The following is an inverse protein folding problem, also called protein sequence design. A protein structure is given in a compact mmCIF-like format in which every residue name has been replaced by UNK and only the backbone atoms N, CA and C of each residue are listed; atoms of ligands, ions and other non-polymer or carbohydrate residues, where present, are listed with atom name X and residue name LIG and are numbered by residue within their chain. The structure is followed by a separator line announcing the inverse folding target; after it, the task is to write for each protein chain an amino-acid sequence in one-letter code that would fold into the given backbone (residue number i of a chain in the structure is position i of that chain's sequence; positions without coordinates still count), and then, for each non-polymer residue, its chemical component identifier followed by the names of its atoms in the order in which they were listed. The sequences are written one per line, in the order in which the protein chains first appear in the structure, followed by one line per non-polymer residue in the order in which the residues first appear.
data_IF_921171381373
#
_entry.id   IF_921171381373
#
_cell.length_a   1.000
_cell.length_b   1.000
_cell.length_c   1.000
_cell.angle_alpha   90.00
_cell.angle_beta   90.00
_cell.angle_gamma   90.00
#
_symmetry.space_group_name_H-M   'P 1'
#
loop_
_entity.id
_entity.type
_entity.pdbx_description
1 polymer ?
#
# COMPACT_ATOMS: atom_id res chain seq x y z
N UNK A 1 -5.47 -44.35 5.37
CA UNK A 1 -5.54 -43.27 4.37
C UNK A 1 -6.31 -41.98 5.27
N UNK A 2 -5.42 -41.11 5.13
CA UNK A 2 -6.20 -39.37 5.30
C UNK A 2 -7.37 -39.53 4.81
N UNK A 3 -8.36 -39.01 5.58
CA UNK A 3 -9.39 -38.07 5.06
C UNK A 3 -9.30 -36.81 3.64
N UNK A 4 -9.34 -36.92 2.45
CA UNK A 4 -9.20 -35.62 2.15
C UNK A 4 -9.61 -34.82 2.35
N UNK A 5 -10.47 -34.31 2.95
CA UNK A 5 -11.57 -33.31 3.52
C UNK A 5 -10.64 -32.99 5.10
N UNK A 6 -9.99 -33.84 5.37
CA UNK A 6 -9.29 -33.77 6.93
C UNK A 6 -8.06 -33.01 6.19
N UNK A 7 -7.49 -33.41 5.57
CA UNK A 7 -5.46 -32.60 4.47
C UNK A 7 -6.31 -31.62 3.80
N UNK A 8 -7.48 -31.55 2.98
CA UNK A 8 -7.40 -30.27 2.94
C UNK A 8 -7.60 -29.01 3.80
N UNK A 9 -8.14 -29.26 5.39
CA UNK A 9 -8.72 -28.50 6.25
C UNK A 9 -6.90 -28.45 6.69
N UNK A 10 -6.59 -28.68 7.11
CA UNK A 10 -4.87 -28.21 7.34
C UNK A 10 -4.25 -27.77 6.27
N UNK A 11 -4.21 -28.15 5.47
CA UNK A 11 -3.82 -26.64 3.80
C UNK A 11 -3.86 -25.47 4.13
N UNK A 12 -5.65 -25.49 4.37
CA UNK A 12 -6.29 -24.05 4.54
C UNK A 12 -6.15 -23.73 5.39
N UNK A 13 -5.59 -23.68 6.39
CA UNK A 13 -5.03 -23.54 8.11
C UNK A 13 -3.90 -22.87 7.82
N UNK A 14 -2.84 -23.59 7.04
CA UNK A 14 -1.35 -22.97 6.64
C UNK A 14 -1.55 -21.92 5.79
N UNK A 15 -2.26 -21.65 4.61
CA UNK A 15 -2.43 -20.80 3.64
C UNK A 15 -2.94 -19.68 4.41
N UNK A 16 -4.00 -19.70 5.50
CA UNK A 16 -4.43 -18.80 6.18
C UNK A 16 -3.74 -18.25 7.00
N UNK A 17 -3.06 -18.83 7.75
CA UNK A 17 -1.69 -18.38 9.20
C UNK A 17 -0.80 -17.63 7.96
N UNK A 18 -0.83 -18.03 6.93
CA UNK A 18 0.42 -17.48 5.52
C UNK A 18 -0.43 -15.84 5.46
N UNK A 19 -1.31 -16.37 5.13
CA UNK A 19 -1.92 -14.75 4.87
C UNK A 19 -2.37 -13.43 5.97
N UNK A 20 -2.55 -13.87 7.31
CA UNK A 20 -2.22 -13.17 8.58
C UNK A 20 -1.09 -12.36 8.76
N UNK A 21 0.29 -13.30 8.33
CA UNK A 21 1.23 -12.71 8.50
C UNK A 21 2.00 -11.95 7.44
N UNK A 22 1.40 -12.08 6.13
CA UNK A 22 1.03 -10.68 5.40
C UNK A 22 0.47 -9.35 5.27
N UNK A 23 -0.79 -9.35 6.00
CA UNK A 23 -1.58 -8.72 6.19
C UNK A 23 -0.95 -8.01 7.42
N UNK A 24 -0.39 -8.45 8.16
CA UNK A 24 0.29 -7.81 9.17
C UNK A 24 1.65 -7.08 8.64
N UNK A 25 2.59 -7.18 7.97
CA UNK A 25 3.51 -6.69 6.53
C UNK A 25 2.83 -5.39 6.27
N UNK A 26 1.69 -5.75 5.58
CA UNK A 26 1.68 -4.67 4.46
C UNK A 26 0.62 -3.68 5.58
N UNK A 27 0.00 -4.11 6.83
CA UNK A 27 -0.75 -2.72 7.52
C UNK A 27 0.37 -1.99 8.65
N UNK A 28 1.77 -2.30 8.93
CA UNK A 28 2.84 -1.85 9.30
C UNK A 28 3.83 -1.43 8.25
N UNK A 29 3.91 -1.40 6.88
CA UNK A 29 4.45 -1.25 5.82
C UNK A 29 3.74 -0.11 5.52
N UNK A 30 2.04 0.37 5.65
CA UNK A 30 1.47 1.61 5.04
C UNK A 30 1.40 2.51 6.57
N UNK A 31 1.73 1.76 7.40
CA UNK A 31 1.49 3.13 8.96
C UNK A 31 2.85 3.51 8.50
N UNK A 32 4.18 2.94 8.05
CA UNK A 32 5.69 3.43 7.86
C UNK A 32 5.49 4.57 6.48
N UNK A 33 5.14 4.22 5.27
CA UNK A 33 4.62 4.78 4.27
C UNK A 33 3.68 6.33 5.15
N UNK A 34 2.64 6.40 5.60
CA UNK A 34 1.90 7.36 6.17
C UNK A 34 2.98 8.61 6.97
N UNK A 35 3.73 8.04 7.77
CA UNK A 35 4.73 8.63 8.34
C UNK A 35 5.48 9.26 7.71
N UNK A 36 6.16 8.95 6.88
CA UNK A 36 6.62 9.44 5.57
C UNK A 36 6.24 10.46 4.92
N UNK A 37 5.11 10.14 4.37
CA UNK A 37 4.66 11.33 3.72
C UNK A 37 4.44 12.46 4.86
N UNK A 38 3.71 12.11 5.94
CA UNK A 38 3.75 13.54 6.77
C UNK A 38 4.77 14.32 6.94
N UNK A 39 5.87 13.84 7.21
CA UNK A 39 7.36 14.24 7.17
C UNK A 39 7.86 14.81 5.79
N UNK A 40 7.68 14.72 4.74
CA UNK A 40 7.57 15.11 3.27
C UNK A 40 6.76 16.59 3.24
N UNK A 41 5.29 16.21 3.34
CA UNK A 41 4.27 17.65 3.92
C UNK A 41 4.93 18.35 4.82
N UNK A 42 5.62 18.23 5.87
CA UNK A 42 6.10 18.94 7.10
C UNK A 42 7.47 19.95 6.38
N UNK A 43 8.24 19.33 5.80
CA UNK A 43 9.25 19.85 4.96
C UNK A 43 9.02 20.81 3.97
N UNK A 44 7.99 19.99 3.08
CA UNK A 44 7.29 21.03 1.64
C UNK A 44 6.44 22.31 2.39
N UNK A 45 6.12 22.43 3.55
CA UNK A 45 5.06 23.62 3.95
C UNK A 45 6.61 24.53 4.63
N UNK A 46 7.30 24.41 5.70
CA UNK A 46 8.50 24.64 5.79
C UNK A 46 9.39 25.19 4.99
N UNK A 47 9.21 24.91 3.75
CA UNK A 47 10.19 25.49 2.53
C UNK A 47 9.39 26.00 1.74
N UNK A 48 8.47 26.35 1.96
CA UNK A 48 7.17 26.84 0.78
C UNK A 48 7.26 26.07 -0.54
N UNK A 49 7.22 24.66 -0.21
CA UNK A 49 7.41 24.05 -1.74
C UNK A 49 5.93 23.55 -1.94
N UNK A 50 5.88 23.57 -3.50
CA UNK A 50 4.59 23.04 -3.88
C UNK A 50 3.75 22.13 -3.50
N UNK A 51 2.70 21.87 -2.71
CA UNK A 51 2.26 20.26 -2.24
C UNK A 51 1.98 19.03 -3.33
N UNK A 52 1.86 19.15 -4.28
CA UNK A 52 1.99 18.58 -5.79
C UNK A 52 3.21 18.38 -6.28
N UNK A 53 3.58 17.58 -6.84
CA UNK A 53 4.44 17.34 -8.20
C UNK A 53 4.42 16.12 -8.96
N UNK A 54 3.81 17.08 -10.14
CA UNK A 54 3.40 15.91 -10.96
C UNK A 54 4.39 14.83 -11.82
N UNK A 55 5.13 15.34 -12.15
CA UNK A 55 6.51 14.75 -12.56
C UNK A 55 6.58 13.10 -11.62
N UNK A 56 6.80 13.46 -10.24
CA UNK A 56 7.40 12.51 -9.24
C UNK A 56 5.65 11.74 -8.82
N UNK A 57 4.60 12.55 -9.12
CA UNK A 57 3.29 11.28 -9.52
C UNK A 57 3.31 10.51 -10.47
N UNK A 58 3.88 10.84 -11.65
CA UNK A 58 3.35 10.24 -12.58
C UNK A 58 4.76 9.20 -12.66
N UNK A 59 5.82 9.63 -12.43
CA UNK A 59 6.78 8.59 -12.11
C UNK A 59 6.96 7.01 -11.11
N UNK A 60 5.95 7.48 -10.34
CA UNK A 60 5.41 6.89 -8.92
C UNK A 60 4.33 5.23 -9.67
N UNK A 61 3.53 6.25 -10.40
CA UNK A 61 2.48 5.59 -11.40
C UNK A 61 3.20 4.65 -12.04
N UNK A 62 3.74 4.81 -12.99
CA UNK A 62 4.51 3.73 -13.88
C UNK A 62 5.04 2.65 -13.18
N UNK A 63 6.09 3.28 -11.95
CA UNK A 63 6.78 2.20 -11.16
C UNK A 63 6.18 1.35 -10.64
N UNK A 64 4.89 1.48 -10.16
CA UNK A 64 3.82 0.42 -9.40
C UNK A 64 3.50 -0.20 -10.77
N UNK A 65 2.74 -0.26 -11.69
CA UNK A 65 2.42 -0.56 -12.73
C UNK A 65 3.71 -1.46 -12.78
N UNK A 66 4.62 -1.32 -13.16
CA UNK A 66 5.70 -2.19 -13.51
C UNK A 66 6.08 -3.43 -12.18
N UNK A 67 5.79 -2.95 -11.18
CA UNK A 67 6.23 -3.85 -9.89
C UNK A 67 4.72 -4.61 -9.66
N UNK A 68 3.51 -4.13 -9.87
CA UNK A 68 2.54 -5.27 -10.37
C UNK A 68 2.66 -6.15 -11.27
N UNK A 69 2.88 -5.97 -12.02
CA UNK A 69 3.04 -6.61 -13.43
C UNK A 69 4.24 -7.91 -12.88
N UNK A 70 4.92 -7.82 -12.88
CA UNK A 70 6.29 -8.63 -11.47
C UNK A 70 5.69 -9.24 -10.64
N UNK A 71 5.08 -8.83 -9.92
CA UNK A 71 4.46 -9.55 -8.55
C UNK A 71 3.39 -10.52 -8.90
N UNK A 72 2.95 -11.03 -10.74
CA UNK A 72 1.50 -11.36 -11.04
C UNK A 72 -0.02 -10.96 -10.53
N UNK A 73 0.58 -9.38 -10.40
CA UNK A 73 -0.74 -8.63 -9.67
C UNK A 73 -1.41 -7.85 -10.47
N UNK A 74 -2.98 -8.15 -10.72
CA UNK A 74 -3.76 -7.41 -12.26
C UNK A 74 -2.99 -5.52 -11.87
N UNK A 75 -2.91 -5.18 -12.57
CA UNK A 75 -2.30 -3.67 -12.92
C UNK A 75 -3.75 -2.76 -12.26
N UNK A 76 -4.69 -3.08 -12.94
CA UNK A 76 -6.04 -2.26 -12.72
C UNK A 76 -6.19 -2.20 -11.14
N UNK A 77 -6.32 -3.50 -10.84
CA UNK A 77 -6.32 -3.49 -8.90
C UNK A 77 -5.21 -2.52 -8.47
N UNK A 78 -3.84 -2.55 -8.91
CA UNK A 78 -2.70 -2.29 -8.01
C UNK A 78 -3.01 -0.22 -8.29
N UNK A 79 -3.21 -0.29 -9.66
CA UNK A 79 -3.69 1.47 -9.82
C UNK A 79 -4.55 1.47 -8.70
N UNK A 80 -5.82 1.37 -8.70
CA UNK A 80 -6.96 1.30 -7.49
C UNK A 80 -6.21 1.62 -6.18
N UNK A 81 -5.81 0.36 -5.78
CA UNK A 81 -5.23 0.20 -4.21
C UNK A 81 -4.61 1.69 -4.07
N UNK A 82 -3.42 1.19 -5.18
CA UNK A 82 -2.40 3.11 -4.97
C UNK A 82 -3.45 4.06 -4.78
N UNK A 83 -4.22 4.49 -5.66
CA UNK A 83 -4.77 6.11 -6.43
C UNK A 83 -5.79 5.66 -4.60
N UNK A 84 -6.20 4.74 -3.76
CA UNK A 84 -6.92 4.80 -2.58
C UNK A 84 -5.55 5.45 -1.85
N UNK A 85 -4.88 4.35 -1.40
CA UNK A 85 -4.02 4.65 -0.69
C UNK A 85 -3.40 6.62 -0.25
N UNK A 86 -3.43 7.34 -1.47
CA UNK A 86 -2.74 8.48 -1.95
C UNK A 86 -4.10 9.31 -2.09
N UNK A 87 -5.20 8.91 -2.49
CA UNK A 87 -6.20 10.17 -1.59
C UNK A 87 -6.52 9.65 -0.06
N UNK A 88 -6.07 8.86 0.23
CA UNK A 88 -6.16 8.74 2.33
C UNK A 88 -5.15 9.92 2.64
N UNK A 89 -3.26 9.49 1.97
CA UNK A 89 -2.68 10.60 2.54
C UNK A 89 -2.92 11.87 2.39
N UNK A 90 -3.43 12.61 1.53
CA UNK A 90 -4.04 13.99 0.94
C UNK A 90 -5.08 13.86 2.20
N UNK A 91 -6.26 13.44 1.89
CA UNK A 91 -7.37 13.67 3.27
C UNK A 91 -6.65 13.53 4.31
N UNK A 92 -6.08 12.66 5.31
CA UNK A 92 -4.86 13.20 6.68
C UNK A 92 -3.90 14.10 6.38
N UNK A 93 -3.84 14.70 5.77
CA UNK A 93 -2.53 16.00 5.79
C UNK A 93 -3.81 16.98 5.87
N UNK A 94 -4.97 17.28 4.94
CA UNK A 94 -6.20 18.09 5.30
C UNK A 94 -6.37 18.32 6.49
N UNK A 95 -7.00 17.37 7.19
CA UNK A 95 -7.01 17.13 8.81
C UNK A 95 -6.00 17.04 9.56
N UNK A 96 -4.84 17.10 9.11
CA UNK A 96 -3.87 18.02 10.06
C UNK A 96 -3.93 19.29 10.33
N UNK A 97 -3.61 19.90 9.33
CA UNK A 97 -3.83 21.08 8.92
C UNK A 97 -4.61 22.30 9.89
N UNK A 98 -5.38 21.78 10.53
CA UNK A 98 -6.38 22.47 11.12
C UNK A 98 -6.12 21.97 12.96
#
# INVERSE_FOLDING_TARGET
MTDPIARAAELLKEHRESIDRLDSILVYTLGERFKHTQAVGKLKAEHDLPASDPVREADQIARLEELAAKADLDPEFAKKFLNFIIQEVIQHHKKQQH
#
